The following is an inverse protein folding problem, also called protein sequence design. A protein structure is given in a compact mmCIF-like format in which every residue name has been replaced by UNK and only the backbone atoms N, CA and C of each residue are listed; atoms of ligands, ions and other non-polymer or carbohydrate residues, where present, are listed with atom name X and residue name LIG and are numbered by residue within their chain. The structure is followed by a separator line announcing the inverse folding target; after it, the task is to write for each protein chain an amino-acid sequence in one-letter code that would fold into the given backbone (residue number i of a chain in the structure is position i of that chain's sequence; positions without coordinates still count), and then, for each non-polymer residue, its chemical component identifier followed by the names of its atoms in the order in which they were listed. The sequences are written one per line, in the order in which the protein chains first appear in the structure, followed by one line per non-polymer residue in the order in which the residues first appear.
data_IF_953516164662
#
_entry.id   IF_953516164662
#
_cell.length_a   1.000
_cell.length_b   1.000
_cell.length_c   1.000
_cell.angle_alpha   90.00
_cell.angle_beta   90.00
_cell.angle_gamma   90.00
#
_symmetry.space_group_name_H-M   'P 1'
#
loop_
_entity.id
_entity.type
_entity.pdbx_description
1 polymer ?
#
# COMPACT_ATOMS: atom_id res chain seq x y z
N UNK A 1 6.97 -13.33 8.96
CA UNK A 1 5.82 -13.33 8.53
C UNK A 1 5.39 -13.71 7.15
N UNK A 2 6.22 -12.98 6.28
CA UNK A 2 6.45 -13.26 4.69
C UNK A 2 6.25 -15.08 4.69
N UNK A 3 7.62 -15.47 4.95
CA UNK A 3 7.87 -17.13 4.54
C UNK A 3 7.03 -17.60 5.30
N UNK A 4 6.29 -17.71 6.35
CA UNK A 4 4.75 -18.25 7.00
C UNK A 4 3.87 -18.33 6.30
N UNK A 5 3.57 -17.04 5.82
CA UNK A 5 2.66 -17.03 5.11
C UNK A 5 2.49 -17.91 3.68
N UNK A 6 3.77 -17.64 2.87
CA UNK A 6 3.76 -18.02 1.51
C UNK A 6 3.88 -20.04 1.88
N UNK A 7 4.49 -20.20 2.99
CA UNK A 7 4.35 -21.77 3.16
C UNK A 7 3.32 -22.54 3.50
N UNK A 8 2.08 -21.61 3.93
CA UNK A 8 1.04 -21.51 4.24
C UNK A 8 -0.01 -21.41 2.91
N UNK A 9 0.39 -21.38 1.84
CA UNK A 9 -0.21 -21.17 0.40
C UNK A 9 -0.98 -19.43 0.23
N UNK A 10 -0.73 -18.65 1.39
CA UNK A 10 -1.09 -17.29 1.16
C UNK A 10 -0.09 -16.30 0.86
N UNK A 11 -0.65 -15.49 0.04
CA UNK A 11 0.37 -14.66 -0.82
C UNK A 11 0.10 -13.21 -0.22
N UNK A 12 0.89 -12.87 0.85
CA UNK A 12 1.48 -11.34 1.85
C UNK A 12 0.89 -10.26 0.68
N UNK A 13 0.06 -9.38 0.46
CA UNK A 13 -0.11 -7.66 -0.40
C UNK A 13 0.38 -6.66 0.23
N UNK A 14 0.86 -6.45 -0.05
CA UNK A 14 0.94 -4.63 1.25
C UNK A 14 1.28 -3.80 0.21
N UNK A 15 0.09 -2.84 1.47
CA UNK A 15 -0.99 -0.95 0.82
C UNK A 15 -0.71 -0.17 1.56
N UNK A 16 -0.62 0.90 0.98
CA UNK A 16 -0.93 2.07 2.11
C UNK A 16 -2.00 2.20 2.48
N UNK A 17 -1.72 2.69 4.00
CA UNK A 17 -3.29 2.70 4.33
C UNK A 17 -3.34 3.88 4.51
N UNK A 18 -5.17 4.35 4.40
CA UNK A 18 -5.55 5.80 4.37
C UNK A 18 -4.90 6.65 5.47
N UNK A 19 -4.11 7.89 4.80
CA UNK A 19 -3.66 8.68 6.14
C UNK A 19 -3.82 10.43 5.37
N UNK A 20 -3.87 11.00 6.94
CA UNK A 20 -4.81 11.98 6.87
C UNK A 20 -3.19 13.16 5.89
N UNK A 21 -3.81 13.58 4.95
CA UNK A 21 -2.73 14.95 3.85
C UNK A 21 -2.65 15.90 4.72
N UNK A 22 -0.78 15.92 4.74
CA UNK A 22 -0.31 16.96 5.48
C UNK A 22 0.82 17.96 4.40
N UNK A 23 0.74 19.27 4.50
CA UNK A 23 1.39 19.85 3.65
C UNK A 23 2.88 19.59 3.61
N UNK A 24 3.48 19.40 5.07
CA UNK A 24 4.83 19.07 4.84
C UNK A 24 5.34 17.78 3.93
N UNK A 25 4.69 16.66 3.74
CA UNK A 25 4.19 15.57 3.30
C UNK A 25 5.03 15.66 1.79
N UNK A 26 4.40 17.10 1.34
CA UNK A 26 5.27 17.43 -0.08
C UNK A 26 5.80 18.60 -0.42
N UNK A 27 6.23 19.02 0.76
CA UNK A 27 7.05 20.39 1.03
C UNK A 27 8.43 20.32 1.81
N UNK A 28 8.73 19.37 2.33
CA UNK A 28 9.71 18.88 2.98
C UNK A 28 10.08 17.62 2.05
N UNK A 29 11.50 18.16 1.50
CA UNK A 29 12.08 16.74 0.48
C UNK A 29 12.35 15.66 1.33
N UNK A 30 12.58 15.75 2.26
CA UNK A 30 12.87 14.14 3.33
C UNK A 30 12.02 13.92 3.62
N UNK A 31 10.47 14.30 3.45
CA UNK A 31 9.24 13.35 3.75
C UNK A 31 8.84 13.31 2.48
N UNK A 32 8.70 13.95 1.79
CA UNK A 32 8.39 13.46 -0.04
C UNK A 32 9.31 12.39 -0.25
N UNK A 33 10.30 12.61 -0.19
CA UNK A 33 11.48 11.27 -0.61
C UNK A 33 10.68 10.33 -0.06
N UNK A 34 10.63 10.22 1.59
CA UNK A 34 10.30 8.58 2.14
C UNK A 34 9.30 8.37 1.20
N UNK A 35 8.02 9.26 1.59
CA UNK A 35 6.96 8.42 1.35
C UNK A 35 6.74 8.05 -0.10
N UNK A 36 7.44 8.64 -1.19
CA UNK A 36 7.61 8.33 -2.23
C UNK A 36 8.71 6.87 -2.78
N UNK A 37 9.31 7.00 -1.79
CA UNK A 37 10.12 5.56 -1.80
C UNK A 37 9.88 4.41 -1.42
N UNK A 38 8.70 4.29 -0.43
CA UNK A 38 8.30 3.48 0.47
C UNK A 38 8.02 1.95 -0.87
N UNK A 39 7.15 1.96 -1.71
CA UNK A 39 7.04 0.71 -2.66
C UNK A 39 8.02 0.36 -2.86
N UNK A 40 9.60 0.99 -3.22
CA UNK A 40 10.96 0.34 -4.04
C UNK A 40 11.43 -0.24 -2.83
N UNK A 41 11.31 0.72 -1.79
CA UNK A 41 12.22 0.02 -0.66
C UNK A 41 11.48 -1.26 0.09
N UNK A 42 10.26 -1.20 -0.16
CA UNK A 42 9.00 -2.25 0.56
C UNK A 42 9.63 -3.88 -0.40
N UNK A 43 9.88 -3.52 -2.07
CA UNK A 43 10.03 -4.25 -3.22
C UNK A 43 11.35 -4.81 -2.85
N UNK A 44 12.70 -3.91 -2.46
CA UNK A 44 13.71 -4.43 -2.33
C UNK A 44 13.83 -5.34 -1.17
N UNK A 45 12.85 -5.21 -0.15
CA UNK A 45 12.73 -6.13 0.95
C UNK A 45 12.12 -7.19 0.70
N UNK A 46 11.87 -7.73 -0.58
CA UNK A 46 10.91 -8.53 -0.83
C UNK A 46 9.23 -8.78 -0.62
N UNK A 47 8.86 -7.71 -0.24
CA UNK A 47 7.35 -7.52 -0.75
C UNK A 47 6.88 -6.96 -1.15
N UNK A 48 5.53 -7.34 -1.27
CA UNK A 48 4.96 -7.36 -2.73
C UNK A 48 4.00 -6.18 -2.51
N UNK A 49 4.63 -4.24 -2.67
CA UNK A 49 3.80 -3.54 -2.53
C UNK A 49 2.67 -2.94 -3.49
N UNK A 50 1.20 -2.32 -3.54
CA UNK A 50 0.78 -1.77 -4.67
C UNK A 50 0.38 -0.94 -3.57
N UNK A 51 0.02 0.38 -4.85
CA UNK A 51 -0.58 1.32 -4.34
C UNK A 51 1.03 2.49 -4.38
N UNK A 52 0.44 3.86 -4.46
CA UNK A 52 1.61 4.62 -3.91
C UNK A 52 1.04 5.33 -2.72
N UNK A 53 2.00 5.94 -1.64
CA UNK A 53 1.33 6.73 -0.54
C UNK A 53 0.68 7.68 -0.45
N UNK A 54 1.04 8.66 -1.51
CA UNK A 54 0.62 9.56 -1.55
C UNK A 54 -1.34 9.43 -2.07
N UNK A 55 -1.18 8.52 -3.23
CA UNK A 55 -2.48 8.36 -3.38
C UNK A 55 -3.38 8.31 -2.09
N UNK A 56 -3.12 7.50 -1.22
CA UNK A 56 -3.68 7.20 0.11
C UNK A 56 -3.76 8.75 0.92
N UNK A 57 -3.51 9.12 0.99
CA UNK A 57 -3.80 10.38 1.25
C UNK A 57 -5.05 11.45 0.74
N UNK A 58 -5.59 11.70 2.41
CA UNK A 58 -7.05 12.26 2.25
C UNK A 58 -7.37 13.40 3.20
N UNK A 59 -8.64 14.63 2.50
CA UNK A 59 -8.41 15.19 3.33
C UNK A 59 -8.92 15.35 4.90
N UNK A 60 -8.80 16.36 5.59
CA UNK A 60 -9.25 16.26 7.02
C UNK A 60 -10.99 16.07 6.83
N UNK A 61 -11.89 16.56 6.00
CA UNK A 61 -12.96 16.44 6.02
C UNK A 61 -13.25 14.59 6.03
N UNK A 62 -12.32 13.53 5.42
CA UNK A 62 -12.53 12.97 5.11
C UNK A 62 -12.18 11.34 6.52
N UNK A 63 -12.31 12.00 7.48
CA UNK A 63 -11.85 11.63 9.17
C UNK A 63 -12.95 11.93 9.75
N UNK A 64 -12.88 10.87 11.03
CA UNK A 64 -13.75 11.64 12.41
C UNK A 64 -13.47 11.47 13.35
N UNK A 65 -12.35 10.77 13.58
CA UNK A 65 -12.00 10.62 14.90
C UNK A 65 -10.39 10.93 15.49
N UNK A 66 -9.85 10.05 14.27
CA UNK A 66 -8.17 9.61 14.06
C UNK A 66 -7.63 10.53 12.30
N UNK A 67 -6.35 10.55 12.37
CA UNK A 67 -6.12 10.12 11.45
C UNK A 67 -5.43 9.12 10.36
N UNK A 68 -6.35 8.23 11.07
CA UNK A 68 -6.40 6.57 9.93
C UNK A 68 -8.00 6.10 9.78
N UNK A 69 -9.02 7.02 10.50
CA UNK A 69 -10.62 6.60 10.66
C UNK A 69 -11.26 7.05 9.60
N UNK A 70 -11.54 6.83 8.50
CA UNK A 70 -12.25 7.42 7.54
C UNK A 70 -13.80 7.51 7.66
N UNK A 71 -14.49 8.67 7.77
CA UNK A 71 -16.08 8.68 7.30
C UNK A 71 -16.53 7.48 6.41
N UNK A 72 -17.72 7.15 6.54
CA UNK A 72 -18.59 6.10 5.73
C UNK A 72 -18.04 6.20 4.03
N UNK A 73 -18.11 7.13 3.60
CA UNK A 73 -18.05 7.95 2.21
C UNK A 73 -16.81 7.99 1.77
N UNK A 74 -15.85 8.19 2.69
CA UNK A 74 -14.20 7.60 2.13
C UNK A 74 -14.08 6.93 2.47
N UNK A 75 -14.79 5.66 2.97
CA UNK A 75 -14.26 4.56 3.53
C UNK A 75 -14.76 3.73 2.18
N UNK A 76 -15.84 3.91 1.52
CA UNK A 76 -16.42 3.30 0.35
C UNK A 76 -15.45 3.81 -0.90
N UNK A 77 -14.84 4.64 -1.09
CA UNK A 77 -14.02 5.49 -1.88
C UNK A 77 -12.62 5.10 -1.48
N UNK A 78 -12.03 4.21 -0.46
CA UNK A 78 -10.97 4.18 -0.53
C UNK A 78 -10.65 2.75 -0.78
N UNK A 79 -11.84 1.91 -0.03
CA UNK A 79 -12.15 0.28 -0.87
C UNK A 79 -12.21 0.21 -2.28
N UNK A 80 -12.67 1.48 -3.45
CA UNK A 80 -12.84 1.20 -4.07
C UNK A 80 -11.30 1.53 -5.42
N UNK A 81 -10.53 1.70 -4.83
CA UNK A 81 -9.00 2.33 -4.93
C UNK A 81 -8.14 0.97 -4.79
N UNK A 82 -8.62 0.57 -3.26
CA UNK A 82 -7.55 -1.15 -2.74
C UNK A 82 -8.08 -1.66 -3.85
N UNK A 83 -9.47 -1.99 -4.39
CA UNK A 83 -10.24 -2.80 -5.46
C UNK A 83 -8.78 -2.65 -6.77
N UNK A 84 -9.00 -1.59 -7.11
CA UNK A 84 -8.02 -0.93 -8.29
C UNK A 84 -6.73 -1.21 -8.19
N UNK A 85 -6.21 -1.13 -7.41
CA UNK A 85 -4.92 -1.50 -7.14
C UNK A 85 -4.43 -3.08 -7.08
N UNK A 86 -5.45 -3.66 -6.46
CA UNK A 86 -5.35 -5.20 -6.65
C UNK A 86 -5.20 -6.30 -8.12
N UNK A 87 -6.30 -5.03 -9.01
CA UNK A 87 -6.62 -5.32 -10.23
C UNK A 87 -7.63 -6.91 -10.39
N UNK A 88 -7.29 -7.37 -11.51
CA UNK A 88 -8.34 -8.60 -12.15
C UNK A 88 -8.09 -9.55 -11.58
N UNK A 89 -6.68 -9.80 -11.42
CA UNK A 89 -6.11 -10.92 -11.02
C UNK A 89 -5.10 -11.19 -9.76
N UNK A 90 -5.50 -10.63 -8.76
CA UNK A 90 -4.16 -10.24 -7.87
C UNK A 90 -4.00 -11.32 -7.50
N UNK A 91 -4.48 -12.63 -7.04
CA UNK A 91 -3.58 -13.59 -6.71
C UNK A 91 -2.65 -14.24 -7.74
N UNK A 92 -3.03 -14.29 -8.76
CA UNK A 92 -1.60 -14.38 -10.16
C UNK A 92 -0.53 -13.62 -9.84
N UNK A 93 -0.96 -12.44 -10.02
CA UNK A 93 0.24 -10.83 -9.91
C UNK A 93 1.03 -11.21 -7.85
N UNK A 94 0.47 -11.77 -7.77
CA UNK A 94 1.10 -11.98 -5.99
C UNK A 94 2.18 -13.12 -6.15
N UNK A 95 1.55 -14.26 -6.95
CA UNK A 95 2.59 -15.61 -7.15
C UNK A 95 3.75 -14.95 -7.68
N UNK A 96 3.42 -14.88 -8.82
CA UNK A 96 4.44 -14.06 -9.85
C UNK A 96 5.24 -13.11 -9.50
N UNK A 97 4.95 -12.57 -8.59
CA UNK A 97 6.00 -11.80 -8.10
C UNK A 97 6.88 -12.30 -6.98
N UNK A 98 6.66 -13.60 -5.88
CA UNK A 98 7.15 -13.78 -5.05
C UNK A 98 7.73 -15.27 -5.93
N UNK A 99 7.53 -15.66 -7.26
CA UNK A 99 8.33 -16.34 -7.95
C UNK A 99 9.05 -16.15 -8.76
N UNK A 100 9.46 -14.53 -9.02
CA UNK A 100 10.29 -14.41 -10.03
C UNK A 100 11.67 -13.81 -8.81
N UNK A 101 10.77 -13.45 -7.31
CA UNK A 101 11.91 -13.37 -6.35
C UNK A 101 12.70 -14.78 -5.91
N UNK A 102 12.07 -15.15 -5.93
CA UNK A 102 12.45 -16.98 -5.63
C UNK A 102 14.04 -17.30 -6.71
N UNK A 103 13.49 -17.28 -7.91
CA UNK A 103 14.20 -17.39 -9.05
C UNK A 103 15.45 -16.26 -8.98
N UNK A 104 15.68 -15.15 -8.43
CA UNK A 104 16.41 -14.37 -8.47
C UNK A 104 17.58 -14.46 -7.28
N UNK A 105 17.20 -15.61 -6.29
CA UNK A 105 17.59 -15.75 -5.29
C UNK A 105 18.50 -16.71 -5.22
#
# INVERSE_FOLDING_TARGET
FRDELLAKGACPVFLPPPMLFQQSYVESPTEAHFYESLPHTARTEGLFWLGRPRDAMRDANDFFDTNFHLVDEARLNYTEQLVGWLGSQPMERCEQFYQTLIEAS
#
